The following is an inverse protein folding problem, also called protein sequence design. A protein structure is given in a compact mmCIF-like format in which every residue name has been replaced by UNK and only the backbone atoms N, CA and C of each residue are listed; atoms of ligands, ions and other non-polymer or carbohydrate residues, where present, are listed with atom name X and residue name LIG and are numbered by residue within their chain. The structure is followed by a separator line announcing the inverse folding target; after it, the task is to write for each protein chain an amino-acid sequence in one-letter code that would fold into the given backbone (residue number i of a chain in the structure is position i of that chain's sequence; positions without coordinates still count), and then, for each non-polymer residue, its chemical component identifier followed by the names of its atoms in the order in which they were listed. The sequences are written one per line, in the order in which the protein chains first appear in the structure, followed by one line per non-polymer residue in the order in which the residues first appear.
data_IF_356565575824
#
_entry.id   IF_356565575824
#
_cell.length_a   1.000
_cell.length_b   1.000
_cell.length_c   1.000
_cell.angle_alpha   90.00
_cell.angle_beta   90.00
_cell.angle_gamma   90.00
#
_symmetry.space_group_name_H-M   'P 1'
#
loop_
_entity.id
_entity.type
_entity.pdbx_description
1 polymer ?
#
# COMPACT_ATOMS: atom_id res chain seq x y z
N UNK A 1 11.27 11.11 10.78
CA UNK A 1 11.46 10.66 9.36
C UNK A 1 10.83 9.46 9.18
N UNK A 2 10.41 8.66 8.15
CA UNK A 2 9.45 7.85 7.49
C UNK A 2 10.50 6.51 6.84
N UNK A 3 10.19 5.57 7.09
CA UNK A 3 10.80 4.43 6.25
C UNK A 3 9.72 3.74 5.27
N UNK A 4 9.87 3.98 4.33
CA UNK A 4 8.76 3.49 3.56
C UNK A 4 9.14 1.73 2.55
N UNK A 5 8.04 0.99 2.20
CA UNK A 5 8.58 -0.07 1.75
C UNK A 5 7.62 0.43 0.30
N UNK A 6 7.84 -0.34 -0.80
CA UNK A 6 7.06 -0.06 -2.57
C UNK A 6 6.91 -1.71 -1.94
N UNK A 7 5.33 -1.33 -2.70
CA UNK A 7 4.42 -2.39 -2.89
C UNK A 7 4.82 -3.48 -3.84
N UNK A 8 5.70 -3.10 -4.54
CA UNK A 8 6.29 -4.20 -5.69
C UNK A 8 7.02 -4.98 -4.75
N UNK A 9 7.57 -5.46 -3.01
CA UNK A 9 8.37 -5.86 -2.25
C UNK A 9 6.95 -7.48 -2.22
N UNK A 10 6.03 -7.12 -2.13
CA UNK A 10 4.99 -7.74 -1.81
C UNK A 10 3.92 -8.60 -2.87
N UNK A 11 3.52 -7.38 -3.92
CA UNK A 11 3.04 -8.61 -4.90
C UNK A 11 3.49 -7.67 -6.27
N UNK A 12 2.89 -8.25 -7.42
CA UNK A 12 2.78 -7.91 -9.15
C UNK A 12 1.18 -7.23 -9.36
N UNK A 13 0.69 -7.93 -8.63
CA UNK A 13 -1.12 -7.35 -8.88
C UNK A 13 -1.45 -6.14 -7.90
N UNK A 14 -2.10 -5.18 -8.26
CA UNK A 14 -2.45 -4.46 -7.98
C UNK A 14 -4.15 -4.27 -7.65
N UNK A 15 -4.96 -5.27 -7.44
CA UNK A 15 -6.18 -5.07 -7.23
C UNK A 15 -6.82 -5.30 -5.75
N UNK A 16 -7.39 -5.29 -5.21
CA UNK A 16 -8.48 -5.17 -4.26
C UNK A 16 -7.05 -6.75 -2.85
N UNK A 17 -7.01 -7.21 -3.69
CA UNK A 17 -6.03 -8.55 -2.51
C UNK A 17 -4.70 -8.38 -2.77
N UNK A 18 -4.26 -8.06 -4.06
CA UNK A 18 -2.90 -7.79 -3.87
C UNK A 18 -2.23 -6.52 -3.09
N UNK A 19 -2.91 -5.16 -3.00
CA UNK A 19 -3.24 -4.17 -2.45
C UNK A 19 -3.36 -4.71 -0.76
N UNK A 20 -4.13 -5.25 -0.38
CA UNK A 20 -4.53 -5.66 0.76
C UNK A 20 -3.29 -6.40 1.41
N UNK A 21 -2.71 -7.73 0.60
CA UNK A 21 -0.98 -8.47 1.26
C UNK A 21 -0.41 -6.91 1.06
N UNK A 22 -0.28 -6.33 0.18
CA UNK A 22 1.08 -5.45 0.48
C UNK A 22 0.72 -4.58 1.68
N UNK A 23 -0.42 -3.95 1.76
CA UNK A 23 -0.79 -3.23 3.15
C UNK A 23 -0.36 -4.05 4.23
N UNK A 24 -0.97 -5.49 4.68
CA UNK A 24 -0.81 -5.78 5.39
C UNK A 24 0.79 -6.32 5.83
N UNK A 25 1.51 -6.94 4.89
CA UNK A 25 2.79 -7.37 5.07
C UNK A 25 3.95 -5.88 5.60
N UNK A 26 3.80 -4.51 4.63
CA UNK A 26 4.15 -3.78 5.19
C UNK A 26 4.36 -3.03 6.60
N UNK A 27 2.89 -3.17 6.65
CA UNK A 27 2.35 -3.20 8.42
C UNK A 27 3.66 -4.01 9.36
N UNK A 28 3.25 -5.74 8.92
CA UNK A 28 3.50 -6.93 9.66
C UNK A 28 5.44 -6.48 9.72
N UNK A 29 6.43 -5.77 9.23
CA UNK A 29 7.77 -5.85 8.27
C UNK A 29 7.69 -4.41 9.46
N UNK A 30 6.71 -4.01 10.16
CA UNK A 30 7.41 -2.83 10.60
C UNK A 30 7.94 -1.60 9.95
N UNK A 31 7.46 -1.49 8.80
CA UNK A 31 7.51 0.08 8.13
C UNK A 31 7.08 1.11 8.61
N UNK A 32 6.77 2.66 8.33
CA UNK A 32 6.13 3.45 8.70
C UNK A 32 4.89 4.07 7.54
N UNK A 33 5.20 3.71 6.45
CA UNK A 33 4.40 4.14 4.87
C UNK A 33 4.63 2.70 4.19
N UNK A 34 3.87 3.05 3.02
CA UNK A 34 3.71 1.98 1.82
C UNK A 34 3.61 2.60 0.96
N UNK A 35 4.84 2.97 -0.42
CA UNK A 35 4.05 2.94 -1.58
C UNK A 35 3.78 2.57 -2.86
N UNK A 36 2.73 2.64 -3.17
CA UNK A 36 1.88 2.42 -3.89
C UNK A 36 1.98 2.67 -5.78
N UNK A 37 2.45 1.83 -6.61
CA UNK A 37 2.65 1.86 -7.84
C UNK A 37 1.83 2.35 -8.53
N UNK A 38 1.52 3.56 -8.77
CA UNK A 38 0.82 4.11 -10.10
C UNK A 38 0.45 3.78 -11.35
N UNK A 39 0.35 2.59 -11.65
CA UNK A 39 0.71 2.66 -13.20
C UNK A 39 -0.26 2.46 -13.82
N UNK A 40 -1.55 2.87 -13.62
CA UNK A 40 -2.01 3.77 -14.48
C UNK A 40 -3.72 4.31 -13.25
N UNK A 41 -3.21 5.58 -13.41
CA UNK A 41 -4.25 6.43 -12.29
C UNK A 41 -5.30 7.11 -12.53
N UNK A 42 -6.03 6.76 -13.70
CA UNK A 42 -7.23 6.65 -14.29
C UNK A 42 -8.06 5.55 -13.31
N UNK A 43 -7.72 4.52 -13.02
CA UNK A 43 -7.92 3.01 -12.19
C UNK A 43 -8.01 3.06 -10.64
N UNK A 44 -6.87 3.46 -10.52
CA UNK A 44 -7.08 3.75 -9.00
C UNK A 44 -7.91 4.60 -8.38
N UNK A 45 -8.14 3.85 -7.00
CA UNK A 45 -9.34 3.79 -6.29
C UNK A 45 -8.59 4.60 -4.85
N UNK A 46 -8.20 5.87 -4.78
CA UNK A 46 -7.29 5.89 -3.74
C UNK A 46 -8.65 5.98 -2.34
N UNK A 47 -9.17 6.26 -2.32
CA UNK A 47 -10.56 6.10 -1.13
C UNK A 47 -10.72 4.45 -0.77
N UNK A 48 -10.63 3.59 -2.05
CA UNK A 48 -10.50 1.82 -1.48
C UNK A 48 -9.20 1.71 -0.73
N UNK A 49 -7.61 2.29 -1.24
CA UNK A 49 -6.95 2.15 -0.77
C UNK A 49 -6.65 2.31 0.84
N UNK A 50 -7.28 3.85 1.07
CA UNK A 50 -6.94 4.44 2.07
C UNK A 50 -7.77 3.97 3.79
N UNK A 51 -9.25 3.45 2.92
CA UNK A 51 -9.78 2.42 3.80
C UNK A 51 -8.33 0.99 4.12
N UNK A 52 -8.10 0.78 3.45
CA UNK A 52 -7.46 -0.28 3.67
C UNK A 52 -6.37 -0.03 4.59
N UNK A 53 -5.53 1.03 4.88
CA UNK A 53 -4.78 1.47 5.57
C UNK A 53 -5.46 2.30 6.99
N UNK A 54 -6.61 2.33 7.03
CA UNK A 54 -7.30 2.79 8.57
C UNK A 54 -6.59 1.78 9.95
N UNK A 55 -6.61 0.95 9.80
CA UNK A 55 -6.03 0.04 10.89
C UNK A 55 -4.72 -0.34 11.64
N UNK A 56 -3.83 0.02 10.25
CA UNK A 56 -2.51 -0.35 9.82
C UNK A 56 -1.30 0.84 10.71
N UNK A 57 -1.89 1.92 10.52
CA UNK A 57 -0.93 3.23 11.16
C UNK A 57 0.19 3.73 10.61
N UNK A 58 -0.35 2.65 8.71
CA UNK A 58 0.79 3.34 7.62
C UNK A 58 0.64 4.92 7.02
N UNK A 59 1.54 5.48 6.93
CA UNK A 59 1.73 6.37 6.16
C UNK A 59 1.13 5.78 4.20
N UNK A 60 1.14 6.66 3.19
CA UNK A 60 1.01 5.95 1.81
C UNK A 60 1.19 7.25 0.86
N UNK A 61 1.99 6.98 -0.01
CA UNK A 61 2.30 7.24 -1.39
C UNK A 61 2.11 6.59 -2.37
N UNK A 62 2.47 7.25 -3.61
CA UNK A 62 2.38 6.22 -4.82
C UNK A 62 3.39 7.25 -5.85
#
# INVERSE_FOLDING_TARGET
MQIGCHASVWTGQFDDAGLRLAVDKTAEAGFDLIEIPLMDPDKADGTAVRKMLDDTGLNVTA
#
